data_IF_358009419073
#
_entry.id   IF_358009419073
#
_cell.length_a   1.000
_cell.length_b   1.000
_cell.length_c   1.000
_cell.angle_alpha   90.00
_cell.angle_beta   90.00
_cell.angle_gamma   90.00
#
_symmetry.space_group_name_H-M   'P 1'
#
loop_
_entity.id
_entity.type
_entity.pdbx_description
1 polymer ?
#
# COMPACT_ATOMS: atom_id res chain seq x y z
N UNK A 1 -2.12 -21.26 39.37
CA UNK A 1 -2.52 -21.18 37.97
C UNK A 1 -1.94 -20.18 37.09
N UNK A 2 -1.24 -20.72 36.29
CA UNK A 2 -0.55 -19.58 35.55
C UNK A 2 -1.30 -19.25 34.31
N UNK A 3 -1.55 -17.62 34.59
CA UNK A 3 -2.19 -17.09 33.29
C UNK A 3 -1.23 -17.48 32.07
N UNK A 4 -2.19 -17.87 30.93
CA UNK A 4 -1.76 -18.35 29.85
C UNK A 4 -1.12 -17.18 29.04
N UNK A 5 -0.10 -16.31 28.52
CA UNK A 5 0.58 -15.73 27.95
C UNK A 5 -0.06 -16.30 26.49
N UNK A 6 -1.27 -14.92 26.29
CA UNK A 6 -1.51 -14.70 24.84
C UNK A 6 -0.10 -14.66 23.81
N UNK A 7 0.13 -15.83 23.79
CA UNK A 7 0.94 -15.68 22.43
C UNK A 7 -0.08 -14.66 21.40
N UNK A 8 0.91 -13.47 21.02
CA UNK A 8 0.09 -12.77 19.47
C UNK A 8 0.45 -13.76 18.27
N UNK A 9 -0.33 -14.30 18.09
CA UNK A 9 0.55 -14.55 16.50
C UNK A 9 0.61 -13.46 15.82
N UNK A 10 2.09 -13.76 15.46
CA UNK A 10 2.64 -13.20 14.49
C UNK A 10 1.94 -13.39 13.14
N UNK A 11 1.27 -12.57 12.81
CA UNK A 11 0.86 -12.20 11.42
C UNK A 11 1.67 -11.86 10.98
N UNK A 12 1.75 -12.87 9.93
CA UNK A 12 2.93 -13.08 8.79
C UNK A 12 2.28 -12.57 7.68
N UNK A 13 1.68 -11.67 7.46
CA UNK A 13 1.55 -11.17 5.81
C UNK A 13 2.17 -11.64 4.70
N UNK A 14 1.84 -12.64 4.00
CA UNK A 14 2.53 -13.60 2.98
C UNK A 14 2.06 -12.59 1.73
N UNK A 15 2.28 -12.05 0.98
CA UNK A 15 2.47 -11.26 -0.04
C UNK A 15 2.71 -11.45 -0.74
N UNK A 16 2.24 -11.44 -2.30
CA UNK A 16 3.13 -11.61 -3.29
C UNK A 16 3.83 -10.59 -3.64
N UNK A 17 4.76 -10.73 -4.90
CA UNK A 17 6.20 -9.53 -4.94
C UNK A 17 5.49 -8.64 -5.45
N UNK A 18 4.53 -9.18 -6.47
CA UNK A 18 3.38 -7.46 -7.11
C UNK A 18 2.92 -7.21 -6.29
N UNK A 19 2.27 -7.64 -4.90
CA UNK A 19 1.23 -6.73 -3.91
C UNK A 19 2.20 -6.36 -3.08
N UNK A 20 3.45 -6.47 -2.73
CA UNK A 20 4.58 -5.86 -2.19
C UNK A 20 4.64 -4.97 -2.60
N UNK A 21 5.03 -4.71 -4.00
CA UNK A 21 5.85 -3.60 -4.65
C UNK A 21 4.40 -2.38 -4.52
N UNK A 22 3.03 -2.27 -4.52
CA UNK A 22 1.99 -1.87 -4.96
C UNK A 22 1.98 -1.67 -2.82
N UNK A 23 2.05 -2.78 -1.64
CA UNK A 23 1.81 -2.11 -0.56
C UNK A 23 3.08 -1.06 0.13
N UNK A 24 4.56 -0.94 -0.95
CA UNK A 24 5.58 -0.22 -0.35
C UNK A 24 5.11 1.04 -1.05
N UNK A 25 4.49 1.19 -2.23
CA UNK A 25 4.13 2.27 -2.99
C UNK A 25 3.17 3.19 -2.42
N UNK A 26 1.83 2.06 -2.08
CA UNK A 26 1.24 2.95 -0.69
C UNK A 26 1.71 3.59 0.55
N UNK A 27 2.44 2.48 1.32
CA UNK A 27 3.10 3.05 2.27
C UNK A 27 4.19 4.55 2.17
N UNK A 28 4.43 4.62 1.11
CA UNK A 28 5.32 5.42 0.55
C UNK A 28 4.23 7.23 0.27
N UNK A 29 3.18 6.92 -0.35
CA UNK A 29 2.08 8.02 -0.44
C UNK A 29 1.34 8.41 0.94
N UNK A 30 0.60 7.27 1.54
CA UNK A 30 0.15 7.80 2.84
C UNK A 30 1.26 8.45 3.62
N UNK A 31 2.68 7.87 4.19
CA UNK A 31 3.74 8.74 4.51
C UNK A 31 3.75 10.29 4.14
N UNK A 32 3.77 9.85 2.76
CA UNK A 32 3.44 11.82 1.87
C UNK A 32 2.47 12.28 2.78
N UNK A 33 1.15 11.65 2.52
CA UNK A 33 -0.61 12.56 3.65
C UNK A 33 -0.10 12.71 5.37
N UNK A 34 0.64 11.95 5.86
CA UNK A 34 1.17 12.43 7.19
C UNK A 34 1.93 13.19 7.31
N UNK A 35 3.03 13.19 6.71
CA UNK A 35 4.05 14.16 6.75
C UNK A 35 3.41 16.06 6.20
N UNK A 36 2.56 15.65 5.62
CA UNK A 36 1.87 16.97 5.13
C UNK A 36 0.32 17.38 6.01
N UNK A 37 0.27 16.76 7.43
CA UNK A 37 -0.60 17.39 7.91
C UNK A 37 -2.03 16.48 7.51
N UNK A 38 -2.12 16.08 6.50
CA UNK A 38 -3.66 15.59 6.11
C UNK A 38 -4.29 14.15 6.55
N UNK A 39 -3.74 13.49 7.68
CA UNK A 39 -4.06 12.77 7.99
C UNK A 39 -4.60 12.82 9.45
N UNK A 40 -5.68 12.48 9.91
CA UNK A 40 -6.36 13.06 11.23
C UNK A 40 -6.84 11.72 11.65
N UNK A 41 -7.28 11.28 12.79
CA UNK A 41 -7.98 10.43 13.84
C UNK A 41 -9.07 10.05 12.77
N UNK A 42 -9.77 11.05 12.54
CA UNK A 42 -11.38 10.47 11.67
C UNK A 42 -11.48 9.82 10.33
N UNK A 43 -10.10 10.38 9.53
CA UNK A 43 -10.02 10.32 8.26
C UNK A 43 -8.55 9.01 8.00
N UNK A 44 -8.14 8.76 8.93
CA UNK A 44 -6.72 7.79 8.37
C UNK A 44 -7.01 6.38 7.76
N UNK A 45 -7.96 5.86 7.94
CA UNK A 45 -8.53 4.71 7.52
C UNK A 45 -8.74 4.87 5.68
N UNK A 46 -9.54 6.26 5.82
CA UNK A 46 -9.89 6.38 4.38
C UNK A 46 -8.50 7.02 3.24
N UNK A 47 -7.55 7.75 4.10
CA UNK A 47 -5.90 8.00 3.65
C UNK A 47 -5.30 6.50 3.33
N UNK A 48 -5.81 5.67 4.42
CA UNK A 48 -4.80 4.52 3.49
C UNK A 48 -5.42 3.84 2.15
N UNK A 49 -6.81 3.75 2.26
CA UNK A 49 -7.46 3.17 1.32
C UNK A 49 -6.95 4.07 -0.22
N UNK A 50 -7.18 5.27 0.14
CA UNK A 50 -6.89 6.25 -1.21
C UNK A 50 -5.32 5.92 -1.43
N UNK A 51 -4.51 5.75 -0.75
CA UNK A 51 -2.71 5.71 -1.02
C UNK A 51 -2.83 4.46 -1.56
N UNK A 52 -3.68 3.26 -1.04
CA UNK A 52 -3.81 2.05 -2.23
C UNK A 52 -3.89 2.19 -3.63
N UNK A 53 -5.62 2.44 -3.46
CA UNK A 53 -5.81 3.21 -4.77
C UNK A 53 -4.91 3.86 -5.61
N UNK A 54 -4.55 4.92 -5.28
CA UNK A 54 -3.06 5.92 -5.99
C UNK A 54 -2.52 4.87 -6.39
N UNK A 55 -2.04 3.95 -5.64
CA UNK A 55 -0.44 3.07 -5.99
C UNK A 55 -0.90 2.06 -6.95
N UNK A 56 -2.97 1.63 -7.39
CA UNK A 56 -2.80 0.98 -8.69
C UNK A 56 -2.79 1.57 -9.53
N UNK A 57 -3.30 2.75 -9.50
CA UNK A 57 -3.75 3.67 -10.61
C UNK A 57 -2.49 4.42 -11.04
N UNK A 58 -1.20 4.37 -10.20
CA UNK A 58 0.64 4.74 -10.80
C UNK A 58 0.85 3.43 -11.61
N UNK A 59 0.41 1.82 -11.40
CA UNK A 59 1.10 0.57 -11.94
C UNK A 59 0.01 0.72 -13.59
N UNK A 60 -1.28 0.26 -13.21
CA UNK A 60 -2.21 0.62 -14.28
C UNK A 60 -1.47 1.87 -15.21
N UNK A 61 -1.04 2.96 -15.13
CA UNK A 61 -0.66 3.77 -16.20
C UNK A 61 0.60 3.57 -16.37
N UNK A 62 1.63 2.89 -15.63
CA UNK A 62 3.13 2.44 -16.08
C UNK A 62 2.78 1.18 -16.57
N UNK A 63 2.01 0.49 -16.91
CA UNK A 63 1.37 -1.19 -17.56
C UNK A 63 1.50 -0.43 -18.79
N UNK A 64 0.47 0.39 -19.28
CA UNK A 64 0.22 1.13 -20.66
C UNK A 64 0.85 2.04 -20.79
N UNK A 65 1.71 2.94 -20.92
CA UNK A 65 2.87 3.32 -21.00
C UNK A 65 4.02 2.51 -21.28
N UNK A 66 4.36 1.51 -20.85
CA UNK A 66 5.29 0.79 -21.13
C UNK A 66 4.77 -0.24 -22.05
N UNK A 67 3.72 -0.75 -22.22
CA UNK A 67 3.30 -1.85 -22.99
C UNK A 67 3.03 -0.82 -24.83
N UNK A 68 2.83 0.26 -24.65
CA UNK A 68 2.31 0.82 -25.98
C UNK A 68 3.71 1.60 -26.44
N UNK A 69 4.87 1.69 -25.47
CA UNK A 69 6.25 2.07 -26.64
C UNK A 69 7.17 0.74 -26.70
N UNK A 70 6.92 -0.77 -26.71
CA UNK A 70 6.81 -1.78 -27.25
C UNK A 70 5.69 -2.05 -27.92
N UNK A 71 4.75 -1.46 -28.63
CA UNK A 71 3.61 -1.72 -29.59
C UNK A 71 4.45 -0.60 -31.42
N UNK A 72 5.13 0.37 -31.05
CA UNK A 72 5.70 0.69 -32.02
C UNK A 72 6.80 -0.16 -32.62
N UNK A 73 7.16 -1.12 -32.42
CA UNK A 73 8.18 -2.12 -33.18
C UNK A 73 7.85 -2.60 -34.77
#
# INVERSE_FOLDING_TARGET
MAKGEMMKEKYHATLQPSETAIFQAAAHIFASYVASGKVTDENENDMILKSIRTSITICDIVEKNVRSDEEIS
#
